data_IF_998069143500
#
_entry.id   IF_998069143500
#
_cell.length_a   1.000
_cell.length_b   1.000
_cell.length_c   1.000
_cell.angle_alpha   90.00
_cell.angle_beta   90.00
_cell.angle_gamma   90.00
#
_symmetry.space_group_name_H-M   'P 1'
#
loop_
_entity.id
_entity.type
_entity.pdbx_description
1 polymer ?
#
# COMPACT_ATOMS: atom_id res chain seq x y z
N UNK A 1 7.36 -2.11 12.85
CA UNK A 1 7.08 -2.77 11.38
C UNK A 1 5.98 -3.84 11.91
N UNK A 2 5.05 -4.07 11.08
CA UNK A 2 4.43 -5.46 11.14
C UNK A 2 4.88 -6.28 10.14
N UNK A 3 4.69 -6.15 8.78
CA UNK A 3 5.24 -6.98 8.31
C UNK A 3 6.22 -6.31 7.36
N UNK A 4 7.30 -6.95 6.68
CA UNK A 4 8.31 -6.53 6.05
C UNK A 4 8.79 -8.03 4.96
N UNK A 5 8.63 -7.15 3.41
CA UNK A 5 8.84 -8.18 2.76
C UNK A 5 9.52 -7.79 1.31
N UNK A 6 10.86 -8.41 1.23
CA UNK A 6 11.57 -8.22 0.07
C UNK A 6 11.07 -9.56 -1.43
N UNK A 7 10.24 -10.45 -1.18
CA UNK A 7 9.88 -11.31 -1.78
C UNK A 7 8.17 -11.18 -1.93
N UNK A 8 7.52 -11.82 -2.94
CA UNK A 8 5.69 -11.89 -3.05
C UNK A 8 5.43 -12.05 -1.60
N UNK A 9 4.30 -11.65 -1.01
CA UNK A 9 4.11 -11.54 -0.18
C UNK A 9 1.87 -11.23 -0.28
N UNK A 10 1.44 -12.06 0.03
CA UNK A 10 0.15 -11.78 0.05
C UNK A 10 -0.99 -11.50 1.15
N UNK A 11 -1.17 -10.25 1.80
CA UNK A 11 -2.28 -10.30 3.08
C UNK A 11 -3.30 -10.46 2.58
N UNK A 12 -4.23 -11.04 3.20
CA UNK A 12 -5.81 -11.11 3.13
C UNK A 12 -6.70 -11.23 4.08
N UNK A 13 -7.93 -10.62 3.96
CA UNK A 13 -8.64 -10.44 5.28
C UNK A 13 -7.58 -10.00 6.58
N UNK A 14 -6.53 -9.40 6.54
CA UNK A 14 -5.40 -8.92 7.93
C UNK A 14 -6.02 -7.95 8.40
N UNK A 15 -6.02 -7.18 9.89
CA UNK A 15 -6.09 -6.29 10.60
C UNK A 15 -4.98 -5.65 10.95
N UNK A 16 -4.19 -4.42 10.44
CA UNK A 16 -3.20 -3.94 11.44
C UNK A 16 -3.01 -2.75 12.04
N UNK A 17 -2.81 -2.50 13.25
CA UNK A 17 -2.89 -1.50 13.85
C UNK A 17 -1.67 -0.80 15.09
N UNK A 18 -2.08 0.68 14.89
CA UNK A 18 -0.99 0.53 16.09
C UNK A 18 0.40 0.94 15.50
N UNK A 19 0.83 -0.16 14.04
CA UNK A 19 2.27 -0.23 13.96
C UNK A 19 2.79 1.27 13.42
N UNK A 20 3.83 1.31 13.77
CA UNK A 20 4.96 2.41 12.89
C UNK A 20 4.89 2.26 10.77
N UNK A 21 4.84 1.12 10.92
CA UNK A 21 4.28 0.55 9.50
C UNK A 21 4.05 -0.72 9.44
N UNK A 22 2.90 -0.85 9.12
CA UNK A 22 2.11 -1.75 9.20
C UNK A 22 2.68 -2.68 8.22
N UNK A 23 1.99 -2.45 6.58
CA UNK A 23 3.17 -3.57 5.77
C UNK A 23 4.05 -2.07 5.21
N UNK A 24 5.66 -3.15 4.83
CA UNK A 24 6.90 -2.37 4.22
C UNK A 24 7.06 -3.47 3.08
N UNK A 25 7.25 -3.01 1.73
CA UNK A 25 7.85 -3.87 0.75
C UNK A 25 9.07 -3.06 0.52
N UNK A 26 10.29 -3.88 -0.06
CA UNK A 26 11.76 -3.40 0.01
C UNK A 26 11.94 -4.38 -1.16
N UNK A 27 13.44 -3.77 -1.12
CA UNK A 27 14.00 -4.65 -2.35
C UNK A 27 14.33 -4.14 -3.89
N UNK A 28 14.91 -4.86 -4.52
CA UNK A 28 15.00 -4.53 -5.95
C UNK A 28 14.61 -5.61 -7.05
N UNK A 29 14.17 -5.64 -7.93
CA UNK A 29 13.84 -6.60 -9.05
C UNK A 29 12.30 -7.19 -9.38
N UNK A 30 12.35 -7.45 -10.13
CA UNK A 30 10.39 -7.81 -10.93
C UNK A 30 10.29 -9.25 -10.23
N UNK A 31 10.66 -9.75 -8.94
CA UNK A 31 10.24 -10.90 -8.31
C UNK A 31 9.60 -10.60 -6.60
N UNK A 32 10.21 -9.50 -6.58
CA UNK A 32 8.85 -8.64 -5.15
C UNK A 32 7.58 -8.56 -5.17
N UNK A 33 7.26 -7.80 -4.14
CA UNK A 33 6.48 -6.85 -4.30
C UNK A 33 5.48 -7.52 -2.65
N UNK A 34 4.59 -6.45 -2.99
CA UNK A 34 3.33 -6.90 -1.71
C UNK A 34 1.77 -6.98 -2.48
N UNK A 35 0.84 -7.48 -2.25
CA UNK A 35 -0.50 -7.82 -2.54
C UNK A 35 -1.36 -7.56 -1.11
N UNK A 36 -2.16 -6.64 -0.90
CA UNK A 36 -3.36 -6.71 -0.02
C UNK A 36 -4.25 -6.46 -0.48
N UNK A 37 -5.90 -7.42 0.14
CA UNK A 37 -6.94 -7.62 -0.05
C UNK A 37 -7.76 -7.88 1.17
N UNK A 38 -8.99 -6.75 1.19
CA UNK A 38 -9.54 -7.15 2.19
C UNK A 38 -9.19 -6.83 3.34
N UNK A 39 -7.73 -6.20 3.99
CA UNK A 39 -7.28 -5.54 5.07
C UNK A 39 -7.95 -4.20 5.66
N UNK A 40 -7.37 -4.50 6.78
CA UNK A 40 -7.54 -3.26 7.75
C UNK A 40 -6.36 -2.55 8.21
N UNK A 41 -6.06 -1.23 7.86
CA UNK A 41 -5.20 -0.87 8.40
C UNK A 41 -5.54 0.45 8.75
N UNK A 42 -5.12 0.49 10.50
CA UNK A 42 -6.23 1.42 11.67
C UNK A 42 -5.27 2.22 12.24
N UNK A 43 -5.22 3.35 12.84
CA UNK A 43 -4.24 4.02 13.50
C UNK A 43 -2.51 4.19 13.50
N UNK A 44 -1.83 3.52 12.39
CA UNK A 44 -1.17 3.00 12.13
C UNK A 44 -0.42 4.85 11.35
N UNK A 45 1.19 4.65 11.81
CA UNK A 45 2.06 6.00 11.37
C UNK A 45 2.10 6.08 9.98
N UNK A 46 2.32 4.54 9.52
CA UNK A 46 2.65 4.56 8.39
C UNK A 46 1.85 3.11 7.63
N UNK A 47 0.61 3.07 6.89
CA UNK A 47 -0.01 1.52 6.53
C UNK A 47 0.37 1.06 5.82
N UNK A 48 0.82 1.25 4.48
CA UNK A 48 1.31 0.82 3.41
C UNK A 48 2.60 1.23 2.75
N UNK A 49 3.88 1.11 2.74
CA UNK A 49 5.03 1.55 2.49
C UNK A 49 6.16 0.72 1.50
N UNK A 50 5.46 1.65 -0.15
CA UNK A 50 6.41 0.82 -0.77
C UNK A 50 7.60 1.48 -1.08
N UNK A 51 8.44 1.12 -0.64
CA UNK A 51 10.20 1.89 -0.67
C UNK A 51 11.00 0.67 -1.43
N UNK A 52 11.15 0.50 -2.91
CA UNK A 52 11.30 -0.62 -4.24
C UNK A 52 11.69 0.45 -4.92
N UNK A 53 13.18 0.24 -5.83
CA UNK A 53 13.41 0.35 -6.80
C UNK A 53 13.25 -0.82 -8.25
N UNK A 54 12.49 -0.66 -9.27
CA UNK A 54 11.75 -0.98 -10.29
C UNK A 54 11.81 -2.74 -9.84
N UNK A 55 11.05 -2.40 -8.64
CA UNK A 55 10.10 -4.19 -7.68
C UNK A 55 8.46 -3.97 -8.41
N UNK A 56 8.29 -5.02 -9.24
CA UNK A 56 6.95 -5.34 -9.65
C UNK A 56 5.98 -5.16 -8.67
N UNK A 57 4.30 -4.49 -8.71
CA UNK A 57 3.19 -4.83 -7.81
C UNK A 57 3.02 -6.53 -7.90
N UNK A 58 3.34 -7.22 -6.97
CA UNK A 58 3.08 -9.05 -7.00
C UNK A 58 1.85 -9.08 -7.74
N UNK A 59 0.92 -7.87 -7.71
CA UNK A 59 -0.52 -8.27 -8.27
C UNK A 59 -0.87 -6.07 -8.92
N UNK A 60 -1.60 -6.36 -9.48
CA UNK A 60 -1.70 -4.85 -9.99
C UNK A 60 -2.90 -4.32 -9.19
N UNK A 61 -3.71 -5.24 -8.67
CA UNK A 61 -4.84 -4.48 -8.04
C UNK A 61 -4.69 -4.88 -6.61
N UNK A 62 -4.65 -3.89 -5.47
CA UNK A 62 -5.32 -4.56 -3.94
C UNK A 62 -6.19 -3.38 -3.58
N UNK A 63 -7.88 -5.27 -3.71
CA UNK A 63 -9.25 -4.31 -3.80
C UNK A 63 -9.43 -4.09 -2.16
N UNK A 64 -10.38 -3.79 -1.91
CA UNK A 64 -11.87 -3.31 -0.83
C UNK A 64 -11.16 -3.07 0.64
N UNK A 65 -9.79 -2.82 0.30
CA UNK A 65 -8.90 -2.09 1.70
C UNK A 65 -9.52 -1.07 2.71
N UNK A 66 -9.44 -1.22 3.90
CA UNK A 66 -9.85 0.04 4.67
C UNK A 66 -8.99 0.60 5.27
N UNK A 67 -7.92 1.73 4.72
CA UNK A 67 -7.17 2.98 5.69
C UNK A 67 -7.70 3.99 6.15
N UNK A 68 -7.77 3.40 7.73
CA UNK A 68 -8.77 4.70 8.63
C UNK A 68 -7.47 4.96 9.51
N UNK A 69 -7.84 6.35 9.77
CA UNK A 69 -6.90 7.32 11.07
C UNK A 69 -5.40 6.84 10.92
N UNK A 70 -5.02 6.62 9.94
CA UNK A 70 -3.43 6.75 9.80
C UNK A 70 -2.29 7.66 9.54
N UNK A 71 -1.69 8.13 9.46
CA UNK A 71 -0.34 9.13 9.60
C UNK A 71 -0.68 9.50 8.37
N UNK A 72 -0.06 8.25 7.27
CA UNK A 72 0.00 8.21 5.89
C UNK A 72 -0.67 6.99 5.74
N UNK A 73 -1.68 6.53 4.85
CA UNK A 73 -2.25 5.36 4.00
C UNK A 73 -1.17 4.65 3.25
N UNK A 74 -0.95 4.95 2.21
CA UNK A 74 -0.01 4.80 1.19
C UNK A 74 1.00 5.51 0.79
N UNK A 75 2.26 5.44 1.25
CA UNK A 75 3.66 6.11 1.14
C UNK A 75 4.36 4.96 -0.16
N UNK A 76 4.87 5.78 -1.38
CA UNK A 76 5.19 5.07 -2.57
C UNK A 76 6.60 5.88 -2.72
N UNK A 77 7.94 5.29 -2.92
CA UNK A 77 9.06 5.88 -2.79
C UNK A 77 9.95 5.29 -3.73
N UNK A 78 10.80 5.63 -4.31
CA UNK A 78 11.52 4.74 -5.13
C UNK A 78 11.56 4.98 -6.39
N UNK A 79 11.84 3.78 -7.44
CA UNK A 79 11.85 3.84 -8.92
C UNK A 79 10.41 3.55 -9.29
N UNK A 80 9.64 4.77 -10.50
CA UNK A 80 8.05 3.98 -10.96
C UNK A 80 8.15 3.12 -11.62
N UNK A 81 7.24 2.30 -12.05
CA UNK A 81 7.02 1.26 -12.86
C UNK A 81 5.48 1.42 -13.49
N UNK A 82 5.59 1.22 -14.85
CA UNK A 82 4.52 2.08 -15.93
C UNK A 82 3.12 1.08 -15.66
N UNK A 83 2.89 -0.61 -15.27
CA UNK A 83 1.51 -0.52 -14.93
C UNK A 83 0.86 0.40 -13.42
N UNK A 84 0.02 0.56 -13.60
CA UNK A 84 -1.24 0.82 -12.94
C UNK A 84 -1.62 0.03 -11.43
N UNK A 85 -1.09 0.62 -10.17
CA UNK A 85 -1.94 0.07 -9.14
C UNK A 85 -3.02 -0.33 -9.07
N UNK A 86 -4.20 -0.41 -9.28
CA UNK A 86 -6.14 -0.16 -8.84
C UNK A 86 -6.15 -0.48 -7.58
N UNK A 87 -7.05 0.54 -6.71
CA UNK A 87 -7.43 0.38 -5.51
C UNK A 87 -8.35 0.48 -5.47
N UNK A 88 -9.84 -0.25 -6.14
CA UNK A 88 -11.00 -0.30 -6.57
C UNK A 88 -11.45 -0.56 -5.07
N UNK A 89 -12.47 -0.24 -4.68
CA UNK A 89 -13.57 -0.53 -3.19
C UNK A 89 -12.43 0.31 -1.94
N UNK A 90 -11.49 0.80 -2.16
CA UNK A 90 -10.69 0.94 -1.14
C UNK A 90 -10.90 2.29 -0.73
N UNK A 91 -11.22 2.38 1.11
CA UNK A 91 -11.79 3.73 1.83
C UNK A 91 -10.78 3.99 2.57
N UNK A 92 -10.21 4.93 2.50
CA UNK A 92 -9.47 6.12 2.62
C UNK A 92 -10.21 6.96 3.27
N UNK A 93 -10.15 7.50 5.25
CA UNK A 93 -10.79 8.01 6.27
C UNK A 93 -10.07 8.36 7.06
N UNK A 94 -10.02 9.82 7.34
CA UNK A 94 -9.54 10.28 8.42
C UNK A 94 -7.55 9.87 8.29
N UNK A 95 -7.09 9.92 7.06
CA UNK A 95 -5.71 10.18 7.61
C UNK A 95 -5.24 11.12 7.05
N UNK A 96 -3.77 11.41 7.89
CA UNK A 96 -3.12 12.85 8.03
C UNK A 96 -2.60 12.51 6.14
N UNK A 97 -2.49 11.65 5.42
CA UNK A 97 -2.02 11.69 4.22
C UNK A 97 -2.69 10.62 4.38
N UNK A 98 -3.69 10.40 2.73
CA UNK A 98 -4.42 8.84 2.07
C UNK A 98 -3.39 8.53 0.93
N UNK A 99 -2.81 9.16 0.22
CA UNK A 99 -2.01 8.68 -0.49
C UNK A 99 -0.28 9.77 -1.03
N UNK A 100 0.79 9.79 -0.61
CA UNK A 100 2.20 10.04 -0.42
C UNK A 100 2.78 9.47 -1.84
N UNK A 101 2.69 9.96 -2.88
CA UNK A 101 3.28 8.92 -4.12
C UNK A 101 4.13 10.06 -4.37
N UNK A 102 5.99 10.16 -4.03
CA UNK A 102 6.37 10.71 -4.62
C UNK A 102 7.06 9.97 -5.56
N UNK A 103 7.25 8.94 -5.90
CA UNK A 103 7.91 8.28 -7.41
C UNK A 103 7.11 8.47 -8.33
N UNK A 104 5.61 8.91 -8.65
CA UNK A 104 4.81 9.37 -9.79
C UNK A 104 4.43 7.54 -10.36
N UNK A 105 3.99 7.01 -9.68
CA UNK A 105 3.73 5.72 -9.66
C UNK A 105 2.25 5.78 -10.41
N UNK A 106 1.81 5.26 -11.21
CA UNK A 106 1.03 5.30 -12.24
C UNK A 106 -0.15 4.56 -10.81
N UNK A 107 -1.71 5.00 -10.57
CA UNK A 107 -2.37 4.63 -9.77
C UNK A 107 -3.87 4.83 -10.63
N UNK A 108 -4.84 3.69 -9.91
CA UNK A 108 -5.94 3.53 -10.52
C UNK A 108 -6.38 3.93 -9.30
N UNK A 109 -7.08 4.86 -8.95
CA UNK A 109 -8.31 5.32 -7.92
C UNK A 109 -9.63 5.95 -8.14
N UNK A 110 -9.85 5.70 -9.00
CA UNK A 110 -11.57 5.95 -9.61
C UNK A 110 -12.61 5.52 -9.06
N UNK A 111 -12.08 3.90 -8.52
CA UNK A 111 -12.87 3.46 -7.80
C UNK A 111 -12.36 3.42 -6.07
N UNK A 112 -12.04 4.59 -5.66
CA UNK A 112 -11.64 4.57 -4.24
C UNK A 112 -12.50 5.58 -3.39
N UNK A 113 -12.64 5.70 -2.32
CA UNK A 113 -13.40 7.01 -1.77
C UNK A 113 -12.67 6.81 -0.79
N UNK A 114 -12.66 8.93 -0.54
CA UNK A 114 -11.53 9.64 0.26
C UNK A 114 -12.93 10.58 0.75
N UNK A 115 -12.60 10.33 2.63
CA UNK A 115 -13.21 10.86 2.99
C UNK A 115 -12.50 11.69 4.37
#
# INVERSE_FOLDING_TARGET
MGVTAAQRTWTIGCTFTGWRTALMCHGTGADGGICYTECRFEGNEVAVHYNTNQTNFFNSVAPDNQFLRNGTAILIEGEPVDQAMGLPGCRFEGNGTDIDNRSGQPLDISQAAFQ
#
